data_IF_813363582468
#
_entry.id   IF_813363582468
#
_cell.length_a   1.000
_cell.length_b   1.000
_cell.length_c   1.000
_cell.angle_alpha   90.00
_cell.angle_beta   90.00
_cell.angle_gamma   90.00
#
_symmetry.space_group_name_H-M   'P 1'
#
loop_
_entity.id
_entity.type
_entity.pdbx_description
1 polymer ?
#
# COMPACT_ATOMS: atom_id res chain seq x y z
N UNK A 1 10.30 34.79 15.51
CA UNK A 1 8.97 34.09 15.47
C UNK A 1 8.79 32.47 15.61
N UNK A 2 8.30 31.96 16.56
CA UNK A 2 8.03 30.75 16.38
C UNK A 2 7.20 29.90 15.57
N UNK A 3 8.13 28.82 14.62
CA UNK A 3 6.92 28.31 13.70
C UNK A 3 5.91 27.47 14.67
N UNK A 4 4.62 27.47 13.78
CA UNK A 4 3.54 26.67 14.30
C UNK A 4 3.80 25.33 13.73
N UNK A 5 3.75 24.39 14.51
CA UNK A 5 3.88 23.06 14.56
C UNK A 5 2.74 22.92 12.86
N UNK A 6 3.09 22.17 11.95
CA UNK A 6 1.89 21.81 11.31
C UNK A 6 0.63 20.68 11.48
N UNK A 7 -0.58 20.90 11.47
CA UNK A 7 -1.70 20.28 11.41
C UNK A 7 -1.38 18.63 10.82
N UNK A 8 -0.85 18.72 9.65
CA UNK A 8 -0.57 16.98 9.04
C UNK A 8 0.73 16.53 10.13
N UNK A 9 1.91 16.76 11.01
CA UNK A 9 2.78 16.48 11.86
C UNK A 9 1.82 15.67 12.91
N UNK A 10 0.85 16.95 13.04
CA UNK A 10 0.55 16.57 14.84
C UNK A 10 -0.37 15.31 14.81
N UNK A 11 -1.69 15.63 13.27
CA UNK A 11 -2.64 14.51 13.22
C UNK A 11 -1.61 12.83 12.92
N UNK A 12 -0.89 12.89 12.46
CA UNK A 12 0.40 11.62 11.84
C UNK A 12 0.86 11.09 13.41
N UNK A 13 1.67 12.35 14.02
CA UNK A 13 2.14 11.72 15.17
C UNK A 13 0.83 10.82 16.41
N UNK A 14 -0.24 11.93 16.18
CA UNK A 14 -1.69 11.32 17.30
C UNK A 14 -1.95 9.76 17.15
N UNK A 15 -2.14 9.60 15.24
CA UNK A 15 -2.16 8.34 14.70
C UNK A 15 -0.88 7.39 15.14
N UNK A 16 0.21 7.87 14.91
CA UNK A 16 1.40 6.31 15.32
C UNK A 16 1.15 6.21 16.57
N UNK A 17 0.79 6.84 17.91
CA UNK A 17 0.61 6.71 19.41
C UNK A 17 -0.47 5.97 19.51
N UNK A 18 -1.58 5.80 18.38
CA UNK A 18 -2.68 5.27 19.10
C UNK A 18 -2.53 3.88 18.46
N UNK A 19 -1.48 3.52 17.10
CA UNK A 19 -1.05 2.60 16.72
C UNK A 19 -0.34 2.08 17.66
N UNK A 20 1.11 2.52 18.10
CA UNK A 20 1.72 2.28 19.24
C UNK A 20 1.13 1.19 20.41
N UNK A 21 0.02 1.98 20.89
CA UNK A 21 -0.92 2.00 22.31
C UNK A 21 -1.40 0.79 22.02
N UNK A 22 -2.28 0.43 20.81
CA UNK A 22 -3.49 0.01 20.75
C UNK A 22 -3.31 -1.07 19.87
N UNK A 23 -1.97 -1.60 19.10
CA UNK A 23 -0.99 -2.37 18.44
C UNK A 23 -2.44 -2.55 17.31
N UNK A 24 -3.25 -1.60 17.13
CA UNK A 24 -4.04 -1.52 15.57
C UNK A 24 -3.18 -1.37 14.30
N UNK A 25 -4.20 -1.55 13.37
CA UNK A 25 -3.67 -1.42 11.82
C UNK A 25 -4.13 -0.36 11.57
N UNK A 26 -2.32 0.43 10.56
CA UNK A 26 -3.01 1.75 10.31
C UNK A 26 -3.72 2.10 9.85
N UNK A 27 -4.13 1.47 8.67
CA UNK A 27 -5.29 1.91 7.83
C UNK A 27 -6.54 2.02 8.70
N UNK A 28 -6.93 1.06 9.97
CA UNK A 28 -8.26 1.43 10.59
C UNK A 28 -7.96 2.65 11.66
N UNK A 29 -6.80 2.90 11.88
CA UNK A 29 -6.51 3.56 12.79
C UNK A 29 -6.63 5.33 11.87
N UNK A 30 -5.84 5.13 11.14
CA UNK A 30 -6.23 6.49 9.61
C UNK A 30 -7.67 6.69 9.40
N UNK A 31 -7.97 5.88 9.25
CA UNK A 31 -10.00 5.70 8.84
C UNK A 31 -10.60 6.49 10.25
N UNK A 32 -10.05 5.91 11.37
CA UNK A 32 -10.74 6.56 12.53
C UNK A 32 -10.35 7.94 13.39
N UNK A 33 -9.32 8.09 12.53
CA UNK A 33 -8.71 9.75 13.26
C UNK A 33 -8.04 10.76 11.84
N UNK A 34 -7.50 10.24 11.07
CA UNK A 34 -7.34 11.57 9.59
C UNK A 34 -8.28 11.66 8.91
N UNK A 35 -8.76 10.71 8.55
CA UNK A 35 -10.06 11.22 7.94
C UNK A 35 -11.37 11.85 8.59
N UNK A 36 -11.24 11.52 9.66
CA UNK A 36 -12.29 12.25 10.73
C UNK A 36 -12.30 13.99 11.07
N UNK A 37 -10.90 13.98 11.13
CA UNK A 37 -10.02 15.55 11.40
C UNK A 37 -10.07 16.29 10.48
N UNK A 38 -10.44 17.84 10.99
CA UNK A 38 -10.67 19.23 10.44
C UNK A 38 -9.35 19.41 9.73
N UNK A 39 -8.74 18.67 8.68
CA UNK A 39 -7.94 18.56 7.65
C UNK A 39 -8.16 19.13 6.48
N UNK A 40 -7.31 20.25 5.79
CA UNK A 40 -7.39 20.34 4.35
C UNK A 40 -6.70 18.98 4.01
N UNK A 41 -7.33 19.15 2.38
CA UNK A 41 -6.96 17.53 1.85
C UNK A 41 -5.49 17.66 1.51
N UNK A 42 -4.75 18.40 1.39
CA UNK A 42 -3.61 18.10 1.76
C UNK A 42 -2.72 17.74 2.66
N UNK A 43 -3.09 17.98 4.05
CA UNK A 43 -2.47 18.01 4.54
C UNK A 43 -3.22 16.64 5.54
N UNK A 44 -4.92 16.12 4.75
CA UNK A 44 -5.04 14.68 5.23
C UNK A 44 -3.73 14.49 4.71
N UNK A 45 -3.70 13.88 2.95
CA UNK A 45 -2.88 13.08 2.53
C UNK A 45 -1.51 13.30 2.79
N UNK A 46 -0.91 14.24 3.40
CA UNK A 46 0.30 14.47 3.70
C UNK A 46 0.20 13.77 5.22
N UNK A 47 -0.46 13.37 6.28
CA UNK A 47 -0.38 12.89 7.44
C UNK A 47 -0.70 11.59 6.92
N UNK A 48 -1.58 11.18 6.00
CA UNK A 48 -1.68 10.11 5.84
C UNK A 48 0.15 9.16 5.57
N UNK A 49 0.37 9.75 4.42
CA UNK A 49 1.56 9.45 4.05
C UNK A 49 2.60 9.50 5.24
N UNK A 50 2.76 9.89 5.87
CA UNK A 50 3.64 10.15 7.37
C UNK A 50 3.15 8.59 7.73
N UNK A 51 2.34 8.55 8.33
CA UNK A 51 1.86 7.39 8.84
C UNK A 51 2.31 6.15 8.73
N UNK A 52 1.30 6.25 6.84
CA UNK A 52 2.06 4.59 6.52
C UNK A 52 3.56 4.45 6.66
N UNK A 53 4.77 5.80 5.72
CA UNK A 53 5.61 5.79 5.54
C UNK A 53 6.31 5.05 6.57
N UNK A 54 5.65 5.87 7.99
CA UNK A 54 6.82 5.56 9.33
C UNK A 54 6.45 4.33 10.05
N UNK A 55 5.42 3.64 9.10
CA UNK A 55 4.74 2.24 10.02
C UNK A 55 5.83 1.35 8.71
N UNK A 56 5.78 1.49 7.91
CA UNK A 56 6.46 0.79 6.53
C UNK A 56 7.79 1.16 6.76
N UNK A 57 8.76 1.94 6.68
CA UNK A 57 10.14 2.12 7.25
C UNK A 57 10.91 2.03 9.02
N UNK A 58 10.20 1.71 9.74
CA UNK A 58 9.95 1.58 11.08
C UNK A 58 11.47 1.09 11.17
N UNK A 59 11.78 0.42 10.71
CA UNK A 59 12.65 -0.83 11.25
C UNK A 59 14.43 0.34 10.70
N UNK A 60 14.43 0.63 9.20
CA UNK A 60 15.18 1.64 9.19
C UNK A 60 15.48 2.83 9.30
N UNK A 61 14.39 3.82 9.84
CA UNK A 61 14.32 4.99 10.49
C UNK A 61 14.58 5.27 11.98
N UNK A 62 14.65 3.70 12.54
CA UNK A 62 15.42 3.01 14.00
C UNK A 62 16.47 3.07 13.59
N UNK A 63 17.34 2.42 12.31
CA UNK A 63 18.71 2.18 11.96
C UNK A 63 19.55 3.48 12.25
N UNK A 64 19.12 4.61 11.66
CA UNK A 64 19.46 5.92 11.32
C UNK A 64 19.41 6.61 12.37
N UNK A 65 18.58 6.28 13.45
CA UNK A 65 18.41 7.49 14.03
C UNK A 65 19.28 6.82 15.51
N UNK A 66 19.46 5.45 15.26
CA UNK A 66 20.47 4.84 16.33
C UNK A 66 21.88 5.28 15.98
N UNK A 67 22.40 5.50 14.70
CA UNK A 67 23.81 6.01 14.63
C UNK A 67 23.94 7.29 15.21
N UNK A 68 22.67 8.46 15.02
CA UNK A 68 22.57 9.53 15.42
C UNK A 68 22.29 9.72 17.13
N UNK A 69 22.29 9.00 17.65
CA UNK A 69 22.40 9.23 18.97
C UNK A 69 23.05 8.28 19.67
N UNK A 70 23.31 9.36 20.73
CA UNK A 70 24.45 8.61 22.20
C UNK A 70 24.07 7.89 22.60
N UNK A 71 22.98 7.79 23.42
CA UNK A 71 22.20 6.80 23.53
C UNK A 71 20.85 6.29 23.39
N UNK A 72 20.74 5.91 22.66
CA UNK A 72 19.55 5.30 21.89
C UNK A 72 18.69 4.83 22.49
N UNK A 73 18.67 3.97 23.48
CA UNK A 73 17.79 3.01 24.46
C UNK A 73 17.30 4.16 26.09
N UNK A 74 17.93 5.54 25.94
CA UNK A 74 17.54 6.37 26.99
C UNK A 74 16.41 7.25 26.45
N UNK A 75 16.05 7.11 25.02
CA UNK A 75 15.08 7.87 24.79
C UNK A 75 13.84 7.57 24.33
N UNK A 76 12.94 8.45 25.15
CA UNK A 76 11.43 7.99 25.51
C UNK A 76 11.05 7.76 24.33
N UNK A 77 9.77 6.23 24.27
CA UNK A 77 9.15 6.10 22.68
C UNK A 77 8.04 7.50 22.28
N UNK A 78 7.96 8.41 23.35
CA UNK A 78 7.00 9.44 22.50
C UNK A 78 8.01 10.33 21.92
N UNK A 79 9.09 10.62 22.02
CA UNK A 79 10.34 11.62 21.49
C UNK A 79 10.37 10.72 20.47
N UNK A 80 11.02 9.08 20.30
CA UNK A 80 11.39 8.59 19.11
C UNK A 80 10.63 8.49 17.87
N UNK A 81 9.13 8.63 18.79
CA UNK A 81 8.23 8.43 17.61
C UNK A 81 7.96 9.94 16.73
N UNK A 82 8.07 10.78 17.05
CA UNK A 82 8.43 12.33 16.85
C UNK A 82 9.29 12.24 15.69
N UNK A 83 10.48 11.56 16.42
CA UNK A 83 11.64 11.67 15.66
C UNK A 83 12.14 10.98 14.54
N UNK A 84 10.94 10.00 14.29
CA UNK A 84 11.15 8.96 13.58
C UNK A 84 10.05 9.25 12.05
N UNK A 85 9.21 10.27 12.41
CA UNK A 85 8.25 11.43 11.33
C UNK A 85 9.41 12.19 10.79
N UNK A 86 10.17 13.18 11.43
CA UNK A 86 10.90 13.84 10.68
C UNK A 86 12.19 13.31 10.11
N UNK A 87 12.52 12.29 10.27
CA UNK A 87 13.59 11.28 10.24
C UNK A 87 12.71 10.63 8.77
N UNK A 88 11.60 9.78 8.69
CA UNK A 88 10.94 9.84 7.16
C UNK A 88 11.03 11.13 6.30
N UNK A 89 10.69 11.78 6.83
CA UNK A 89 10.68 13.35 5.36
C UNK A 89 12.38 13.68 4.93
N UNK A 90 13.36 13.72 6.26
CA UNK A 90 14.51 13.64 6.07
C UNK A 90 15.32 12.42 4.83
N UNK A 91 14.97 11.02 4.58
CA UNK A 91 15.69 10.25 4.21
C UNK A 91 14.68 10.18 2.80
N UNK A 92 13.57 10.09 3.19
CA UNK A 92 12.72 9.37 2.21
C UNK A 92 11.92 10.12 1.32
N UNK A 93 11.22 11.12 1.90
CA UNK A 93 10.75 12.04 1.50
C UNK A 93 11.49 13.71 0.90
N UNK A 94 12.95 13.61 1.24
CA UNK A 94 14.03 14.72 0.88
C UNK A 94 13.10 15.95 0.76
N UNK A 95 12.41 15.96 1.69
CA UNK A 95 12.12 17.45 2.10
C UNK A 95 13.25 18.43 2.63
N UNK A 96 13.24 19.70 2.54
CA UNK A 96 14.01 20.79 2.98
C UNK A 96 14.70 20.39 4.69
N UNK A 97 16.07 20.56 4.52
CA UNK A 97 16.98 19.88 5.67
C UNK A 97 16.43 20.75 6.97
N UNK A 98 16.24 22.34 6.81
CA UNK A 98 16.04 23.81 7.08
C UNK A 98 14.30 22.94 8.32
N UNK A 99 13.85 22.95 6.88
CA UNK A 99 11.88 22.45 7.54
C UNK A 99 12.19 21.42 8.31
N UNK A 100 12.82 20.40 7.96
CA UNK A 100 12.94 19.04 8.57
C UNK A 100 12.93 19.00 10.26
N UNK A 101 14.20 20.02 10.15
CA UNK A 101 14.77 20.19 11.65
C UNK A 101 13.88 20.95 12.55
N UNK A 102 13.06 22.22 12.20
CA UNK A 102 12.72 23.14 12.86
C UNK A 102 10.78 22.30 13.15
N UNK A 103 10.42 21.90 11.90
CA UNK A 103 9.02 21.13 12.77
C UNK A 103 8.98 20.06 13.35
N UNK A 104 10.06 18.78 12.85
CA UNK A 104 10.86 17.97 13.95
C UNK A 104 10.85 18.21 15.70
N UNK A 105 11.54 19.97 15.81
CA UNK A 105 11.38 20.27 17.42
C UNK A 105 10.62 20.55 17.53
N UNK A 106 9.66 21.12 16.89
CA UNK A 106 8.33 21.49 17.28
C UNK A 106 7.29 20.57 17.80
N UNK A 107 7.80 19.48 17.03
CA UNK A 107 6.50 18.31 17.41
C UNK A 107 7.05 17.64 18.44
N UNK A 108 8.62 17.37 18.64
CA UNK A 108 9.40 16.80 19.80
C UNK A 108 8.92 17.96 20.65
N UNK A 109 8.83 19.25 20.92
CA UNK A 109 8.50 20.34 22.13
C UNK A 109 7.44 20.02 22.27
N UNK A 110 6.18 19.99 21.62
CA UNK A 110 5.05 19.78 21.64
C UNK A 110 4.50 18.31 22.68
N UNK A 111 5.37 17.32 22.68
CA UNK A 111 4.57 16.22 23.28
C UNK A 111 6.11 16.14 24.73
N UNK A 112 7.18 16.31 24.06
CA UNK A 112 8.32 16.52 25.62
C UNK A 112 9.19 17.59 25.36
N UNK A 113 8.75 18.62 26.05
CA UNK A 113 9.45 20.22 26.02
C UNK A 113 10.60 19.76 26.37
N UNK A 114 11.21 18.82 27.43
CA UNK A 114 12.63 19.20 27.74
C UNK A 114 13.61 18.45 26.47
N UNK A 115 13.05 17.54 25.36
CA UNK A 115 13.93 16.77 24.69
C UNK A 115 13.99 17.46 23.31
N UNK A 116 13.73 18.94 23.44
CA UNK A 116 13.78 19.64 21.92
C UNK A 116 15.15 20.01 22.18
N UNK A 117 16.14 20.34 22.84
CA UNK A 117 17.41 20.31 22.45
C UNK A 117 18.13 18.96 21.71
N UNK A 118 17.93 17.99 22.50
CA UNK A 118 18.20 16.72 21.92
C UNK A 118 17.50 16.13 20.74
N UNK A 119 16.10 16.75 20.22
CA UNK A 119 15.91 16.65 19.25
C UNK A 119 16.90 17.56 17.58
N UNK A 120 17.13 18.53 17.97
CA UNK A 120 17.67 19.53 17.40
C UNK A 120 19.15 18.87 17.05
N UNK A 121 20.03 18.80 17.74
CA UNK A 121 20.56 17.29 17.75
C UNK A 121 20.83 16.43 17.05
N UNK A 122 20.15 15.59 17.22
CA UNK A 122 19.47 13.94 16.65
C UNK A 122 19.36 14.49 15.33
N UNK A 123 18.16 15.56 14.83
CA UNK A 123 17.58 15.59 13.57
C UNK A 123 18.66 16.14 12.43
N UNK A 124 19.93 17.26 12.69
CA UNK A 124 21.26 17.63 12.26
C UNK A 124 21.92 16.70 11.70
N UNK A 125 21.94 15.87 12.57
CA UNK A 125 22.81 14.57 11.96
C UNK A 125 21.76 13.48 10.95
N UNK A 126 20.64 13.27 11.74
CA UNK A 126 19.74 12.64 10.49
C UNK A 126 19.57 13.33 9.05
N UNK A 127 19.67 14.61 8.93
CA UNK A 127 19.54 15.30 7.66
C UNK A 127 21.04 14.98 6.88
N UNK A 128 22.01 14.79 7.37
CA UNK A 128 23.57 14.73 7.17
C UNK A 128 23.55 13.30 6.97
N UNK A 129 22.63 12.09 7.29
CA UNK A 129 22.82 10.49 6.57
C UNK A 129 22.22 10.55 5.81
N UNK A 130 21.21 11.23 4.77
CA UNK A 130 20.73 11.57 3.58
C UNK A 130 21.70 10.60 2.38
N UNK A 131 23.05 11.52 2.31
CA UNK A 131 23.91 11.35 1.31
C UNK A 131 24.76 9.73 2.15
N UNK A 132 25.36 9.33 3.24
CA UNK A 132 25.40 7.92 3.41
C UNK A 132 24.03 7.34 3.24
N UNK A 133 23.53 7.07 3.76
CA UNK A 133 21.84 6.39 3.37
C UNK A 133 21.76 5.62 2.07
N UNK A 134 21.93 4.16 1.91
CA UNK A 134 21.73 3.01 3.38
C UNK A 134 22.79 2.55 3.79
N UNK A 135 23.57 3.31 3.74
CA UNK A 135 24.98 2.73 4.81
C UNK A 135 25.97 1.68 3.93
N UNK A 136 25.71 1.80 2.54
CA UNK A 136 26.29 0.40 2.06
C UNK A 136 25.82 0.89 0.75
N UNK A 137 26.11 -0.18 -0.08
CA UNK A 137 25.73 0.15 -1.78
C UNK A 137 24.55 -1.47 -1.78
N UNK A 138 23.28 -0.65 -2.00
CA UNK A 138 22.56 -1.83 -2.32
C UNK A 138 22.93 -3.05 -3.10
N UNK A 139 23.71 -2.84 -4.47
CA UNK A 139 23.51 -3.38 -5.30
C UNK A 139 24.16 -5.04 -4.80
N UNK A 140 25.33 -4.87 -3.85
CA UNK A 140 26.08 -5.72 -3.18
C UNK A 140 25.80 -6.26 -1.45
N UNK A 141 25.06 -5.33 -1.08
CA UNK A 141 25.03 -5.06 0.24
C UNK A 141 23.59 -5.78 0.99
N UNK A 142 23.13 -6.97 1.28
CA UNK A 142 21.76 -7.38 1.35
C UNK A 142 21.41 -6.31 2.76
N UNK A 143 22.08 -5.76 3.92
CA UNK A 143 22.10 -4.96 4.61
C UNK A 143 21.54 -3.41 4.18
N UNK A 144 22.27 -3.08 3.47
CA UNK A 144 22.03 -1.70 2.59
C UNK A 144 20.66 -2.08 1.78
N UNK A 145 20.23 -2.72 1.19
CA UNK A 145 19.25 -3.30 0.55
C UNK A 145 18.18 -3.25 1.34
N UNK A 146 17.96 -4.16 2.48
CA UNK A 146 17.25 -3.89 3.35
C UNK A 146 16.87 -2.87 4.08
N UNK A 147 17.87 -1.67 4.22
CA UNK A 147 17.89 -0.72 4.85
C UNK A 147 16.85 0.18 4.42
N UNK A 148 17.60 0.39 2.92
CA UNK A 148 16.58 1.17 1.47
C UNK A 148 15.18 0.69 1.34
N UNK A 149 14.90 -0.69 1.29
CA UNK A 149 13.18 -0.93 1.00
C UNK A 149 12.61 -1.21 2.35
N UNK A 150 13.10 -1.04 3.84
CA UNK A 150 12.64 -1.11 4.76
C UNK A 150 12.08 -2.54 5.26
N UNK A 151 12.52 -3.25 4.09
CA UNK A 151 12.63 -5.41 5.12
C UNK A 151 13.34 -5.30 6.11
N UNK A 152 13.51 -5.81 7.04
CA UNK A 152 14.12 -6.59 7.97
C UNK A 152 15.24 -7.43 7.50
N UNK A 153 16.06 -7.32 7.83
CA UNK A 153 17.10 -8.23 6.84
C UNK A 153 17.15 -9.81 6.71
N UNK A 154 16.98 -10.44 7.53
CA UNK A 154 16.05 -11.74 7.52
C UNK A 154 15.28 -12.12 6.51
N UNK A 155 14.23 -11.12 6.26
CA UNK A 155 13.67 -11.24 5.14
C UNK A 155 13.91 -11.23 3.65
N UNK A 156 14.88 -9.70 3.68
CA UNK A 156 15.69 -9.88 1.96
C UNK A 156 16.20 -11.12 1.84
N UNK A 157 17.15 -11.12 3.03
CA UNK A 157 17.79 -13.16 2.97
C UNK A 157 17.13 -13.67 2.58
N UNK A 158 16.12 -13.87 3.18
CA UNK A 158 14.84 -15.01 2.81
C UNK A 158 14.47 -14.67 0.93
N UNK A 159 13.86 -13.74 0.43
CA UNK A 159 13.83 -13.41 -0.38
C UNK A 159 14.89 -13.66 -1.56
N UNK A 160 16.31 -13.08 -1.27
CA UNK A 160 17.52 -13.48 -1.87
C UNK A 160 17.49 -14.71 -2.32
N UNK A 161 17.73 -15.75 -1.29
CA UNK A 161 17.86 -17.21 -1.10
C UNK A 161 17.04 -17.96 -1.96
N UNK A 162 15.46 -17.56 -1.98
CA UNK A 162 13.98 -18.00 -2.76
C UNK A 162 13.84 -18.15 -4.24
N UNK A 163 14.24 -16.47 -4.48
CA UNK A 163 13.64 -15.62 -5.64
C UNK A 163 15.22 -15.51 -6.42
N UNK A 164 15.86 -15.18 -5.97
CA UNK A 164 17.42 -14.81 -6.40
C UNK A 164 17.15 -13.10 -6.25
N UNK A 165 18.33 -12.54 -6.59
CA UNK A 165 18.89 -11.08 -6.30
C UNK A 165 17.90 -10.12 -7.12
N UNK A 166 17.76 -10.71 -7.85
CA UNK A 166 17.02 -9.42 -8.77
C UNK A 166 15.45 -9.24 -8.24
N UNK A 167 14.98 -10.74 -8.46
CA UNK A 167 13.50 -11.19 -8.47
C UNK A 167 13.13 -10.55 -6.73
N UNK A 168 14.09 -10.77 -6.07
CA UNK A 168 13.82 -9.94 -4.79
C UNK A 168 13.80 -9.09 -4.50
N UNK A 169 14.76 -7.86 -5.06
CA UNK A 169 14.60 -6.82 -5.08
C UNK A 169 13.77 -5.75 -5.66
N UNK A 170 13.22 -6.55 -7.07
CA UNK A 170 11.96 -6.01 -7.69
C UNK A 170 10.95 -6.27 -6.76
N UNK A 171 10.44 -7.45 -5.93
CA UNK A 171 9.66 -7.35 -5.54
C UNK A 171 9.63 -6.71 -3.78
N UNK A 172 10.43 -6.07 -3.27
CA UNK A 172 10.82 -5.17 -2.36
C UNK A 172 10.22 -3.70 -2.34
N UNK A 173 10.82 -3.17 -3.67
CA UNK A 173 10.48 -2.61 -4.45
C UNK A 173 8.71 -1.92 -4.50
N UNK A 174 8.65 -3.22 -5.31
CA UNK A 174 7.20 -2.89 -5.57
C UNK A 174 6.08 -3.25 -4.50
N UNK A 175 6.54 -3.95 -3.60
CA UNK A 175 5.94 -3.79 -2.30
C UNK A 175 5.97 -2.35 -1.13
N UNK A 176 6.43 -1.50 -1.78
CA UNK A 176 6.49 -0.20 -1.15
C UNK A 176 5.81 0.66 -2.19
N UNK A 177 5.36 -0.01 -3.61
CA UNK A 177 4.88 1.24 -3.84
C UNK A 177 3.35 1.38 -4.04
N UNK A 178 2.53 1.81 -4.40
CA UNK A 178 1.02 2.32 -3.80
C UNK A 178 0.58 0.90 -4.54
N UNK A 179 -0.22 0.40 -4.28
CA UNK A 179 -0.86 -0.85 -4.93
C UNK A 179 -1.69 -0.12 -5.97
N UNK A 180 -1.89 -0.84 -6.74
CA UNK A 180 -2.93 -0.15 -8.16
C UNK A 180 -4.25 -0.99 -7.69
N UNK A 181 -5.64 -0.20 -8.19
CA UNK A 181 -6.70 -0.76 -7.80
C UNK A 181 -7.26 -0.66 -9.01
N UNK A 182 -7.71 -2.28 -8.91
CA UNK A 182 -8.42 -2.90 -10.02
C UNK A 182 -9.93 -2.72 -9.36
N UNK A 183 -10.69 -2.59 -10.64
CA UNK A 183 -12.07 -3.11 -10.58
C UNK A 183 -12.88 -4.12 -11.49
N UNK A 184 -13.75 -5.17 -10.93
CA UNK A 184 -14.24 -5.66 -11.69
C UNK A 184 -15.74 -4.89 -12.12
N UNK A 185 -16.03 -5.49 -13.38
CA UNK A 185 -17.32 -5.23 -14.05
C UNK A 185 -18.30 -6.41 -13.98
N UNK A 186 -19.10 -6.07 -13.02
CA UNK A 186 -20.21 -6.98 -12.24
C UNK A 186 -21.45 -7.10 -13.53
N UNK A 187 -21.21 -8.05 -14.50
CA UNK A 187 -21.92 -9.16 -15.61
C UNK A 187 -23.23 -9.46 -15.08
N UNK A 188 -23.70 -9.20 -13.86
CA UNK A 188 -25.21 -9.51 -13.09
C UNK A 188 -26.03 -8.15 -13.12
N UNK A 189 -24.90 -6.89 -13.78
CA UNK A 189 -25.51 -5.16 -13.76
C UNK A 189 -25.04 -4.54 -14.51
N UNK A 190 -24.45 -5.27 -15.93
CA UNK A 190 -23.61 -4.42 -16.61
C UNK A 190 -23.79 -5.29 -18.09
N UNK A 191 -24.12 -5.19 -19.29
CA UNK A 191 -23.43 -6.00 -20.13
C UNK A 191 -21.68 -5.68 -20.65
N UNK A 192 -20.91 -6.64 -20.84
CA UNK A 192 -19.36 -6.71 -21.23
C UNK A 192 -19.15 -6.03 -22.33
N UNK A 193 -18.10 -5.16 -21.42
CA UNK A 193 -17.59 -4.07 -21.83
C UNK A 193 -17.61 -2.67 -22.06
N UNK A 194 -19.44 -2.61 -21.28
CA UNK A 194 -20.17 -1.30 -21.52
C UNK A 194 -19.42 -0.29 -20.35
N UNK A 195 -18.96 -0.83 -19.38
CA UNK A 195 -18.23 -0.35 -18.28
C UNK A 195 -17.24 0.50 -18.78
N UNK A 196 -16.45 -0.45 -19.38
CA UNK A 196 -14.88 -0.58 -19.48
C UNK A 196 -15.07 0.55 -20.65
N UNK A 197 -15.94 0.77 -21.58
CA UNK A 197 -16.00 1.91 -22.70
C UNK A 197 -16.51 2.93 -22.21
N UNK A 198 -17.08 3.01 -21.50
CA UNK A 198 -18.16 4.24 -20.54
C UNK A 198 -16.94 4.99 -19.84
N UNK A 199 -15.97 4.08 -19.37
CA UNK A 199 -14.46 4.65 -18.11
C UNK A 199 -13.77 5.18 -19.20
N UNK A 200 -13.47 4.49 -20.09
CA UNK A 200 -12.14 4.59 -20.97
C UNK A 200 -12.65 6.13 -22.19
N UNK A 201 -13.37 6.07 -21.99
CA UNK A 201 -14.11 8.06 -22.87
C UNK A 201 -13.85 8.91 -21.90
N UNK A 202 -13.79 8.64 -20.85
CA UNK A 202 -13.61 9.25 -19.70
C UNK A 202 -12.39 9.71 -18.82
N UNK A 203 -11.23 8.77 -19.33
CA UNK A 203 -10.24 8.59 -18.53
C UNK A 203 -9.68 8.55 -17.23
N UNK A 204 -10.51 7.29 -17.23
CA UNK A 204 -10.55 7.00 -15.86
C UNK A 204 -10.06 5.26 -15.21
N UNK A 205 -10.22 4.49 -16.51
CA UNK A 205 -9.54 3.37 -16.57
C UNK A 205 -9.00 2.29 -17.13
N UNK A 206 -8.56 1.60 -17.01
CA UNK A 206 -7.95 0.87 -18.54
C UNK A 206 -8.11 -0.71 -18.58
N UNK A 207 -8.29 -1.05 -19.58
CA UNK A 207 -8.84 -2.81 -19.45
C UNK A 207 -7.51 -3.56 -18.63
N UNK A 208 -7.16 -4.94 -17.87
CA UNK A 208 -6.21 -5.15 -17.99
C UNK A 208 -6.93 -7.19 -18.76
N UNK A 209 -6.22 -7.19 -19.66
CA UNK A 209 -6.68 -7.99 -20.30
C UNK A 209 -6.06 -9.53 -19.51
N UNK A 210 -4.76 -9.88 -18.98
CA UNK A 210 -4.72 -11.00 -18.44
C UNK A 210 -3.64 -10.91 -17.00
N UNK A 211 -3.41 -11.71 -16.29
CA UNK A 211 -2.64 -11.55 -15.36
C UNK A 211 -1.90 -13.07 -15.05
N UNK A 212 -0.55 -13.22 -15.42
CA UNK A 212 0.15 -14.49 -15.72
C UNK A 212 -0.06 -14.81 -16.33
N UNK A 213 -0.96 -14.69 -17.49
CA UNK A 213 -1.12 -15.41 -18.97
C UNK A 213 -3.04 -16.05 -18.68
N UNK A 214 -3.02 -16.03 -17.33
CA UNK A 214 -4.60 -15.94 -16.94
C UNK A 214 -5.92 -15.15 -17.51
N UNK A 215 -6.70 -15.23 -18.41
CA UNK A 215 -7.56 -14.03 -18.78
C UNK A 215 -8.39 -13.69 -17.88
N UNK A 216 -8.58 -12.23 -17.76
CA UNK A 216 -9.40 -11.32 -16.65
C UNK A 216 -10.48 -10.67 -17.97
N UNK A 217 -11.72 -11.12 -18.02
CA UNK A 217 -13.08 -10.46 -18.16
C UNK A 217 -13.00 -9.52 -17.10
N UNK A 218 -13.50 -8.23 -17.95
CA UNK A 218 -14.38 -7.08 -17.10
C UNK A 218 -13.44 -6.96 -16.34
N UNK A 219 -11.85 -6.77 -15.86
CA UNK A 219 -11.02 -6.06 -15.27
C UNK A 219 -10.48 -5.34 -15.98
N UNK A 220 -10.01 -3.86 -14.89
CA UNK A 220 -9.79 -3.03 -15.07
C UNK A 220 -9.14 -2.15 -14.45
N UNK A 221 -7.95 -1.68 -14.68
CA UNK A 221 -7.04 -0.74 -13.80
C UNK A 221 -7.73 0.52 -13.49
N UNK A 222 -7.69 1.39 -12.37
CA UNK A 222 -8.24 2.70 -12.18
C UNK A 222 -6.95 3.46 -12.60
N UNK A 223 -6.58 4.36 -13.03
CA UNK A 223 -5.66 5.86 -13.23
C UNK A 223 -5.48 6.23 -11.83
N UNK A 224 -6.29 7.03 -11.52
CA UNK A 224 -6.63 7.85 -10.32
C UNK A 224 -7.68 7.36 -8.97
N UNK A 225 -7.18 7.35 -8.38
CA UNK A 225 -7.99 6.45 -6.66
C UNK A 225 -8.64 7.17 -6.29
N UNK A 226 -8.88 9.12 -7.08
CA UNK A 226 -10.01 10.07 -6.63
C UNK A 226 -11.14 9.40 -7.14
N UNK A 227 -11.40 9.13 -8.22
CA UNK A 227 -12.19 8.43 -8.79
C UNK A 227 -12.88 7.54 -7.82
N UNK A 228 -12.70 6.95 -7.16
CA UNK A 228 -13.14 6.03 -6.34
C UNK A 228 -14.39 6.59 -5.71
N UNK A 229 -14.39 7.85 -5.33
CA UNK A 229 -15.12 8.69 -4.59
C UNK A 229 -16.00 9.77 -5.64
N UNK A 230 -15.71 9.92 -6.95
CA UNK A 230 -15.97 10.91 -8.04
C UNK A 230 -16.16 10.70 -8.96
N UNK A 231 -17.17 10.91 -9.55
CA UNK A 231 -17.31 10.90 -11.06
C UNK A 231 -18.09 9.18 -11.27
N UNK A 232 -18.03 8.73 -12.92
CA UNK A 232 -18.82 7.73 -13.55
C UNK A 232 -18.16 6.24 -12.47
N UNK A 233 -16.84 6.60 -11.69
CA UNK A 233 -16.53 5.29 -11.19
C UNK A 233 -17.46 5.06 -9.56
N UNK A 234 -17.16 6.31 -9.21
CA UNK A 234 -18.34 6.08 -7.82
C UNK A 234 -19.95 5.67 -8.17
N UNK A 235 -20.17 6.20 -9.19
CA UNK A 235 -21.27 6.34 -9.94
C UNK A 235 -21.65 4.72 -9.92
N UNK A 236 -20.60 4.23 -10.94
CA UNK A 236 -20.99 2.63 -11.11
C UNK A 236 -20.56 2.05 -10.06
N UNK A 237 -19.39 2.06 -8.85
CA UNK A 237 -19.50 1.22 -7.42
C UNK A 237 -21.10 1.33 -6.41
N UNK A 238 -21.51 2.47 -6.43
CA UNK A 238 -22.58 2.86 -5.82
C UNK A 238 -23.64 1.84 -6.49
N UNK A 239 -23.66 2.25 -7.39
CA UNK A 239 -25.01 1.38 -8.35
C UNK A 239 -24.73 -0.31 -8.27
N UNK A 240 -23.71 -0.53 -8.25
CA UNK A 240 -22.89 -2.05 -8.13
C UNK A 240 -22.37 -2.71 -9.65
N UNK A 241 -22.40 -1.51 -10.52
CA UNK A 241 -21.68 -2.19 -12.18
C UNK A 241 -20.70 -2.55 -12.27
N UNK A 242 -19.96 -1.74 -10.85
CA UNK A 242 -18.28 -1.82 -10.43
C UNK A 242 -18.62 -2.33 -9.51
N UNK A 243 -17.01 -3.25 -9.65
CA UNK A 243 -16.70 -3.83 -7.92
C UNK A 243 -15.57 -3.69 -7.41
N UNK A 244 -14.63 -3.51 -6.62
CA UNK A 244 -13.34 -3.40 -5.94
C UNK A 244 -12.92 -4.44 -5.87
N UNK A 245 -11.92 -5.11 -6.76
CA UNK A 245 -11.21 -6.38 -6.61
C UNK A 245 -9.53 -6.86 -7.40
N UNK A 246 -8.88 -7.03 -6.11
CA UNK A 246 -7.67 -7.63 -6.58
C UNK A 246 -7.45 -7.98 -8.31
N UNK A 247 -6.32 -7.94 -9.25
CA UNK A 247 -6.49 -8.48 -10.43
C UNK A 247 -5.99 -10.42 -9.72
N UNK A 248 -5.43 -10.49 -8.54
CA UNK A 248 -5.12 -11.48 -8.55
C UNK A 248 -6.34 -12.40 -7.51
N UNK A 249 -7.58 -11.61 -7.00
CA UNK A 249 -8.78 -12.35 -6.75
C UNK A 249 -9.30 -12.73 -7.77
N UNK A 250 -9.34 -11.90 -9.12
CA UNK A 250 -9.98 -12.19 -10.29
C UNK A 250 -9.60 -13.03 -11.21
N UNK A 251 -8.38 -13.64 -11.33
CA UNK A 251 -7.80 -14.21 -11.44
C UNK A 251 -7.49 -15.43 -11.39
N UNK A 252 -7.77 -15.87 -10.01
CA UNK A 252 -8.31 -17.14 -9.13
C UNK A 252 -10.21 -17.60 -9.62
N UNK A 253 -11.02 -16.08 -9.13
CA UNK A 253 -12.14 -16.35 -9.81
C UNK A 253 -12.39 -16.71 -11.05
N UNK A 254 -11.67 -16.41 -12.13
CA UNK A 254 -11.65 -16.96 -13.64
C UNK A 254 -11.39 -18.23 -14.18
N UNK A 255 -10.12 -18.92 -13.18
CA UNK A 255 -9.58 -20.64 -13.06
C UNK A 255 -10.77 -21.35 -13.00
N UNK A 256 -11.52 -20.59 -11.21
CA UNK A 256 -12.95 -21.38 -10.86
C UNK A 256 -14.00 -21.75 -11.94
N UNK A 257 -13.68 -20.21 -12.73
CA UNK A 257 -15.27 -20.62 -13.58
C UNK A 257 -14.78 -21.33 -15.05
N UNK A 258 -13.48 -21.14 -15.23
CA UNK A 258 -13.11 -22.03 -16.51
C UNK A 258 -12.56 -23.57 -15.95
N UNK A 259 -12.85 -24.20 -15.00
CA UNK A 259 -12.40 -24.93 -14.16
C UNK A 259 -13.73 -25.93 -14.09
N UNK A 260 -15.14 -24.93 -13.71
CA UNK A 260 -16.15 -25.23 -13.22
C UNK A 260 -16.39 -25.99 -14.99
N UNK A 261 -17.03 -24.97 -15.76
CA UNK A 261 -17.20 -25.20 -17.16
C UNK A 261 -16.84 -26.11 -17.98
N UNK A 262 -15.43 -26.77 -18.01
CA UNK A 262 -14.51 -28.10 -18.30
C UNK A 262 -14.73 -28.82 -18.06
N UNK A 263 -15.38 -29.29 -16.78
CA UNK A 263 -15.89 -30.02 -15.94
C UNK A 263 -17.38 -30.77 -16.44
N UNK A 264 -18.02 -29.55 -16.94
CA UNK A 264 -19.35 -30.19 -17.53
C UNK A 264 -19.31 -30.46 -19.33
N UNK A 265 -18.55 -30.35 -19.68
CA UNK A 265 -18.20 -31.18 -21.06
C UNK A 265 -17.42 -32.40 -21.17
N UNK A 266 -17.21 -32.80 -19.86
CA UNK A 266 -16.36 -34.32 -19.76
C UNK A 266 -14.72 -34.10 -19.90
N UNK A 267 -14.24 -33.34 -18.80
CA UNK A 267 -13.05 -33.83 -17.68
C UNK A 267 -11.72 -33.24 -18.70
N UNK A 268 -11.16 -32.44 -18.45
CA UNK A 268 -9.51 -31.92 -18.61
C UNK A 268 -8.89 -32.39 -17.28
N UNK A 269 -8.07 -32.96 -17.14
CA UNK A 269 -7.36 -33.74 -16.30
C UNK A 269 -6.09 -32.36 -15.60
N UNK A 270 -5.63 -31.78 -16.72
CA UNK A 270 -4.85 -30.75 -16.88
C UNK A 270 -5.06 -29.12 -16.57
N UNK A 271 -4.84 -28.53 -15.55
CA UNK A 271 -5.21 -27.06 -15.52
C UNK A 271 -4.40 -25.92 -16.93
N UNK A 272 -3.12 -26.49 -16.52
CA UNK A 272 -2.42 -25.74 -17.91
C UNK A 272 -3.16 -25.30 -19.02
N UNK A 273 -3.96 -26.69 -19.55
CA UNK A 273 -4.49 -26.59 -21.40
C UNK A 273 -6.01 -25.63 -21.11
N UNK A 274 -6.29 -25.26 -19.72
CA UNK A 274 -7.65 -24.34 -19.71
C UNK A 274 -7.33 -23.26 -20.16
N UNK A 275 -6.11 -22.66 -19.91
CA UNK A 275 -5.54 -21.16 -19.69
C UNK A 275 -5.89 -20.89 -21.71
N UNK A 276 -5.76 -22.12 -22.93
CA UNK A 276 -5.83 -21.67 -23.95
C UNK A 276 -7.24 -21.42 -24.41
N UNK A 277 -8.42 -22.28 -24.02
CA UNK A 277 -9.82 -22.65 -24.55
C UNK A 277 -10.55 -21.54 -23.57
N UNK A 278 -10.42 -20.09 -24.28
CA UNK A 278 -11.84 -19.14 -24.17
C UNK A 278 -13.07 -19.13 -24.97
N UNK A 279 -13.85 -20.20 -24.15
CA UNK A 279 -14.95 -20.57 -24.53
C UNK A 279 -16.16 -20.45 -23.53
N UNK A 280 -17.39 -19.39 -24.07
CA UNK A 280 -18.47 -19.34 -22.85
C UNK A 280 -19.01 -20.25 -22.86
N UNK A 281 -19.65 -21.52 -21.43
CA UNK A 281 -20.38 -22.37 -21.94
C UNK A 281 -21.23 -22.00 -20.45
N UNK A 282 -23.15 -21.99 -20.43
CA UNK A 282 -23.44 -21.84 -19.60
C UNK A 282 -23.16 -23.40 -18.88
N UNK A 283 -22.88 -23.50 -17.71
CA UNK A 283 -22.39 -24.48 -17.08
C UNK A 283 -24.13 -25.26 -16.03
N UNK A 284 -24.78 -25.76 -16.67
CA UNK A 284 -25.96 -26.63 -16.09
C UNK A 284 -25.29 -27.76 -14.84
N UNK A 285 -25.25 -27.36 -13.78
CA UNK A 285 -25.70 -28.36 -12.80
C UNK A 285 -23.91 -28.54 -12.10
N UNK A 286 -23.23 -27.51 -12.42
CA UNK A 286 -21.80 -27.62 -11.54
C UNK A 286 -21.73 -26.68 -10.20
N UNK A 287 -21.81 -27.10 -9.14
CA UNK A 287 -21.56 -26.68 -7.79
C UNK A 287 -20.29 -26.25 -7.35
N UNK A 288 -20.33 -24.58 -6.65
CA UNK A 288 -18.92 -24.70 -6.60
C UNK A 288 -18.89 -23.66 -4.84
N UNK A 289 -18.40 -23.91 -4.08
CA UNK A 289 -18.25 -23.91 -2.90
C UNK A 289 -17.22 -22.98 -2.47
N UNK A 290 -17.50 -21.66 -1.92
CA UNK A 290 -16.69 -20.45 -2.02
C UNK A 290 -16.30 -20.39 -0.54
N UNK A 291 -15.11 -21.05 -0.11
CA UNK A 291 -14.74 -20.82 1.53
C UNK A 291 -14.00 -19.53 1.94
N UNK A 292 -14.46 -18.84 2.95
CA UNK A 292 -14.47 -17.27 2.86
C UNK A 292 -14.70 -16.65 2.29
N UNK A 293 -15.96 -16.03 1.70
CA UNK A 293 -16.50 -15.48 0.52
C UNK A 293 -17.21 -13.97 0.89
N UNK A 294 -16.38 -13.85 2.30
CA UNK A 294 -16.79 -12.22 3.10
C UNK A 294 -18.08 -11.80 2.33
N UNK A 295 -17.26 -10.55 1.41
CA UNK A 295 -18.60 -9.63 1.13
C UNK A 295 -19.43 -10.66 -0.63
N UNK A 296 -18.60 -11.47 -0.44
CA UNK A 296 -19.06 -11.97 -2.07
C UNK A 296 -18.92 -11.68 -3.13
N UNK A 297 -17.66 -10.97 -3.42
CA UNK A 297 -17.22 -10.70 -4.26
C UNK A 297 -16.61 -11.82 -5.57
N UNK A 298 -16.15 -12.82 -4.83
CA UNK A 298 -15.64 -13.78 -5.68
C UNK A 298 -16.34 -14.70 -5.99
N UNK A 299 -18.01 -14.57 -5.20
CA UNK A 299 -18.99 -15.38 -5.59
C UNK A 299 -19.72 -14.80 -7.22
N UNK A 300 -19.90 -13.76 -7.19
CA UNK A 300 -20.41 -12.99 -7.88
C UNK A 300 -19.40 -12.79 -9.83
N UNK A 301 -18.05 -13.05 -8.98
CA UNK A 301 -17.52 -13.31 -10.42
C UNK A 301 -17.54 -14.61 -11.24
N UNK A 302 -17.53 -15.74 -9.80
CA UNK A 302 -17.75 -16.89 -10.32
C UNK A 302 -19.06 -17.55 -11.26
N UNK A 303 -20.06 -16.54 -10.86
CA UNK A 303 -21.55 -16.74 -11.40
C UNK A 303 -21.00 -16.43 -12.63
N UNK A 304 -20.89 -14.84 -12.50
CA UNK A 304 -20.85 -14.31 -14.19
C UNK A 304 -19.63 -14.72 -15.44
N UNK A 305 -18.99 -15.74 -15.06
CA UNK A 305 -17.87 -16.25 -16.14
C UNK A 305 -18.97 -17.27 -16.48
#
# INVERSE_FOLDING_TARGET
>A
ARHRLSPARRAAYEALDRIDRRKAFAQEVIAATIDKADLSSEDRAFATRLVLGVVSMRGSLDAVLDRCMRSPRDVKPDVRRALRISAYEAIYLGKDAHAVVDQGVELVRSVAPKAAGLANAVLRKVVACRGPFPFGDPAHDLAALSLQQGFPLWLTELLVRDLGRVQAEEFEQASNDPAPVFLYENPMKAEAGQLADALSEHGGATEAPSLCGVPLSGCLLLEDRRDLTQGAVADALADGRALVSDASAQAVASLCAIAASSKAEGGVDDVSQLAESGQKGASDGVSVLELCSGRGTKTIMVQGG
#
